data_IF_873248920929
#
_entry.id   IF_873248920929
#
_cell.length_a   1.000
_cell.length_b   1.000
_cell.length_c   1.000
_cell.angle_alpha   90.00
_cell.angle_beta   90.00
_cell.angle_gamma   90.00
#
_symmetry.space_group_name_H-M   'P 1'
#
loop_
_entity.id
_entity.type
_entity.pdbx_description
1 polymer ?
#
# COMPACT_ATOMS: atom_id res chain seq x y z
N UNK A 1 -7.04 -16.93 4.13
CA UNK A 1 -6.14 -16.08 4.09
C UNK A 1 -6.51 -14.22 3.72
N UNK A 2 -6.76 -13.20 4.51
CA UNK A 2 -7.49 -12.25 3.96
C UNK A 2 -6.30 -10.68 3.87
N UNK A 3 -6.56 -10.14 2.75
CA UNK A 3 -5.72 -8.95 2.80
C UNK A 3 -6.69 -7.15 3.76
N UNK A 4 -6.66 -7.04 4.70
CA UNK A 4 -6.79 -5.98 5.10
C UNK A 4 -6.80 -5.11 4.44
N UNK A 5 -8.50 -3.83 4.24
CA UNK A 5 -8.45 -2.68 3.44
C UNK A 5 -8.18 -1.56 4.25
N UNK A 6 -7.96 -0.44 3.66
CA UNK A 6 -7.63 0.88 4.12
C UNK A 6 -9.02 1.23 4.78
N UNK A 7 -8.61 2.09 5.54
CA UNK A 7 -10.02 2.77 6.25
C UNK A 7 -10.01 3.85 4.98
N UNK A 8 -11.06 4.05 4.73
CA UNK A 8 -11.99 5.72 4.18
C UNK A 8 -12.19 6.98 5.19
N UNK A 9 -11.27 7.97 4.96
CA UNK A 9 -11.09 9.16 5.98
C UNK A 9 -11.92 9.91 5.21
N UNK A 10 -12.52 10.75 5.70
CA UNK A 10 -13.10 12.03 5.66
C UNK A 10 -12.13 12.92 4.91
N UNK A 11 -10.96 12.96 5.36
CA UNK A 11 -9.62 14.29 4.73
C UNK A 11 -9.59 13.43 3.16
N UNK A 12 -9.81 12.36 3.05
CA UNK A 12 -9.28 12.06 1.68
C UNK A 12 -10.73 12.75 0.95
N UNK A 13 -11.21 12.95 0.91
CA UNK A 13 -12.42 13.67 0.19
C UNK A 13 -11.51 14.92 -0.34
N UNK A 14 -11.52 15.96 0.50
CA UNK A 14 -11.01 16.75 0.91
C UNK A 14 -9.51 17.49 -0.37
N UNK A 15 -8.68 16.23 -0.05
CA UNK A 15 -7.71 16.16 -0.78
C UNK A 15 -7.42 15.59 -1.66
N UNK A 16 -7.33 16.14 -2.79
CA UNK A 16 -7.33 14.42 -4.51
C UNK A 16 -6.16 14.17 -4.89
N UNK A 17 -5.51 14.53 -4.09
CA UNK A 17 -3.61 13.50 -3.86
C UNK A 17 -3.84 12.54 -3.26
N UNK A 18 -4.37 13.12 -1.96
CA UNK A 18 -4.31 12.04 -0.83
C UNK A 18 -5.00 10.83 -1.61
N UNK A 19 -6.40 11.16 -1.99
CA UNK A 19 -7.13 10.47 -2.72
C UNK A 19 -6.89 9.56 -3.34
N UNK A 20 -6.16 10.01 -4.44
CA UNK A 20 -5.52 9.38 -6.07
C UNK A 20 -4.34 8.38 -5.02
N UNK A 21 -3.53 8.40 -4.17
CA UNK A 21 -2.35 7.35 -3.45
C UNK A 21 -3.68 6.56 -2.91
N UNK A 22 -4.63 6.65 -2.19
CA UNK A 22 -5.36 6.00 -1.23
C UNK A 22 -5.66 4.75 -2.25
N UNK A 23 -6.56 5.11 -3.75
CA UNK A 23 -7.03 4.64 -4.63
C UNK A 23 -5.89 3.51 -5.32
N UNK A 24 -4.55 4.27 -5.55
CA UNK A 24 -3.79 3.36 -6.35
C UNK A 24 -3.29 2.02 -5.07
N UNK A 25 -3.10 2.68 -3.82
CA UNK A 25 -2.84 1.32 -2.74
C UNK A 25 -4.36 0.34 -2.53
N UNK A 26 -5.14 0.64 -2.53
CA UNK A 26 -6.27 -0.26 -2.69
C UNK A 26 -6.05 -1.12 -4.08
N UNK A 27 -5.87 -1.02 -5.11
CA UNK A 27 -5.87 -0.99 -6.39
C UNK A 27 -4.52 -2.07 -6.26
N UNK A 28 -3.79 -1.83 -5.65
CA UNK A 28 -2.12 -2.75 -5.32
C UNK A 28 -2.54 -4.09 -4.58
N UNK A 29 -3.64 -4.10 -3.79
CA UNK A 29 -3.98 -4.41 -2.45
C UNK A 29 -5.11 -5.41 -2.90
N UNK A 30 -5.82 -4.90 -3.99
CA UNK A 30 -6.83 -5.78 -4.77
C UNK A 30 -5.74 -6.44 -5.67
N UNK A 31 -4.74 -6.29 -6.37
CA UNK A 31 -4.00 -6.72 -7.01
C UNK A 31 -3.32 -8.17 -6.41
N UNK A 32 -2.98 -7.85 -5.29
CA UNK A 32 -1.83 -8.63 -4.49
C UNK A 32 -2.56 -9.63 -3.94
N UNK A 33 -4.54 -9.38 -3.52
CA UNK A 33 -4.91 -10.36 -3.27
C UNK A 33 -5.62 -11.63 -4.16
N UNK A 34 -5.48 -11.15 -5.18
CA UNK A 34 -5.26 -12.15 -6.04
C UNK A 34 -4.61 -13.57 -6.55
N UNK A 35 -3.41 -12.68 -5.64
CA UNK A 35 -1.90 -13.68 -6.18
C UNK A 35 -2.13 -14.90 -5.14
N UNK A 36 -1.42 -16.16 -5.07
CA UNK A 36 -1.25 -16.75 -4.19
C UNK A 36 0.38 -16.93 -3.66
N UNK A 37 0.15 -15.92 -2.36
CA UNK A 37 1.12 -15.45 -1.43
C UNK A 37 1.47 -16.22 -0.27
N UNK A 38 2.84 -15.99 0.13
CA UNK A 38 3.03 -16.61 1.41
C UNK A 38 2.39 -16.11 2.62
N UNK A 39 2.47 -17.02 3.71
CA UNK A 39 1.64 -16.45 4.71
C UNK A 39 2.59 -15.24 5.69
N UNK A 40 3.68 -15.15 5.11
CA UNK A 40 4.44 -14.20 5.98
C UNK A 40 4.51 -13.19 5.13
N UNK A 41 4.34 -12.77 3.86
CA UNK A 41 4.06 -11.61 3.60
C UNK A 41 2.74 -10.68 3.48
N UNK A 42 1.79 -11.80 3.24
CA UNK A 42 0.18 -11.18 3.88
C UNK A 42 0.43 -10.84 5.55
N UNK A 43 1.09 -11.28 6.15
CA UNK A 43 1.21 -10.78 7.38
C UNK A 43 1.52 -9.69 7.37
N UNK A 44 2.79 -9.35 6.90
CA UNK A 44 3.67 -7.79 6.71
C UNK A 44 2.81 -6.91 6.12
N UNK A 45 2.27 -7.09 5.20
CA UNK A 45 1.23 -6.57 4.47
C UNK A 45 0.27 -5.83 5.22
N UNK A 46 -0.51 -7.02 6.12
CA UNK A 46 -1.35 -7.16 7.00
C UNK A 46 -1.02 -5.64 7.94
N UNK A 47 -0.07 -5.83 8.54
CA UNK A 47 0.61 -5.01 9.58
C UNK A 47 1.35 -4.06 9.21
N UNK A 48 1.67 -3.44 7.92
CA UNK A 48 1.86 -2.18 7.00
C UNK A 48 0.16 -1.25 6.60
N UNK A 49 -1.02 -2.14 6.52
CA UNK A 49 -2.24 -1.22 6.16
C UNK A 49 -2.97 -0.76 7.68
N UNK A 50 -2.73 -1.69 8.60
CA UNK A 50 -3.28 -1.76 9.96
C UNK A 50 -2.01 -0.75 10.29
N UNK A 51 -0.85 -0.14 9.82
CA UNK A 51 -0.13 1.01 10.99
C UNK A 51 -0.87 2.66 10.10
N UNK A 52 -1.29 2.12 8.44
CA UNK A 52 -1.94 3.19 8.14
C UNK A 52 -3.28 3.33 8.83
N UNK A 53 -4.43 2.49 9.06
CA UNK A 53 -5.88 2.29 9.75
C UNK A 53 -5.63 3.30 10.75
N UNK A 54 -4.33 2.84 11.55
CA UNK A 54 -4.17 2.92 13.35
C UNK A 54 -3.73 4.37 13.61
N UNK A 55 -3.12 4.93 12.35
CA UNK A 55 -2.40 6.17 12.33
C UNK A 55 -3.35 7.71 13.17
N UNK A 56 -3.35 8.52 13.37
CA UNK A 56 -3.72 9.67 13.75
C UNK A 56 -3.10 10.51 12.91
N UNK A 57 -2.40 10.08 12.32
CA UNK A 57 -2.04 11.40 11.26
C UNK A 57 -2.76 11.85 10.23
N UNK A 58 -2.71 13.08 9.51
CA UNK A 58 -3.94 13.59 8.64
C UNK A 58 -2.83 14.62 7.56
N UNK A 59 -3.75 14.78 6.64
CA UNK A 59 -2.77 16.05 5.70
C UNK A 59 -1.79 15.31 5.09
N UNK A 60 -0.86 16.12 4.90
CA UNK A 60 0.69 16.12 3.92
C UNK A 60 1.67 14.50 4.95
N UNK A 61 1.50 14.20 6.11
CA UNK A 61 1.87 13.41 7.09
C UNK A 61 1.33 12.38 6.89
N UNK A 62 -0.03 11.77 6.66
CA UNK A 62 -0.60 10.99 6.50
C UNK A 62 -0.43 10.25 4.78
N UNK A 63 -0.42 11.25 4.13
CA UNK A 63 0.28 11.03 2.21
C UNK A 63 1.38 10.15 2.33
N UNK A 64 2.75 11.09 3.49
CA UNK A 64 4.05 10.18 3.88
C UNK A 64 3.82 9.10 3.79
N UNK A 65 3.06 8.82 5.10
CA UNK A 65 2.88 7.30 5.50
C UNK A 65 2.60 6.65 4.68
N UNK A 66 1.34 6.69 3.98
CA UNK A 66 0.53 5.88 2.76
C UNK A 66 1.63 5.35 1.85
N UNK A 67 2.28 6.80 1.58
CA UNK A 67 4.03 6.47 0.53
C UNK A 67 4.72 5.43 1.16
N UNK A 68 5.12 5.87 2.08
CA UNK A 68 6.25 5.25 2.46
C UNK A 68 6.29 3.78 2.61
N UNK A 69 4.59 3.32 3.47
CA UNK A 69 4.06 1.70 3.26
C UNK A 69 4.02 1.02 2.32
N UNK A 70 2.97 1.92 0.89
CA UNK A 70 3.15 1.42 0.03
C UNK A 70 4.35 0.86 -1.37
N UNK A 71 5.39 1.98 -0.76
CA UNK A 71 7.07 1.92 -1.17
C UNK A 71 7.55 0.35 -0.56
N UNK A 72 7.10 0.40 0.97
CA UNK A 72 7.46 -0.92 1.59
C UNK A 72 7.07 -2.00 1.16
N UNK A 73 5.62 -2.24 0.74
CA UNK A 73 5.13 -3.53 0.02
C UNK A 73 5.32 -3.38 -1.28
N UNK A 74 6.16 -2.74 -2.01
CA UNK A 74 6.39 -3.04 -3.30
C UNK A 74 7.84 -3.73 -3.26
N UNK A 75 8.95 -3.08 -2.23
CA UNK A 75 9.52 -3.71 -2.14
C UNK A 75 10.06 -4.98 -1.72
N UNK A 76 9.21 -5.32 -0.82
CA UNK A 76 8.97 -6.28 -0.50
C UNK A 76 8.46 -7.97 -1.54
N UNK A 77 7.45 -7.68 -2.14
CA UNK A 77 6.69 -8.00 -3.11
C UNK A 77 7.89 -8.01 -4.73
N UNK A 78 8.98 -7.27 -4.63
CA UNK A 78 9.91 -7.53 -5.77
C UNK A 78 10.57 -8.29 -5.25
N UNK A 79 11.13 -8.63 -3.88
CA UNK A 79 12.07 -9.73 -3.12
C UNK A 79 11.74 -10.67 -3.02
N UNK A 80 10.35 -11.14 -2.98
CA UNK A 80 9.77 -12.47 -2.54
C UNK A 80 9.04 -12.98 -3.73
N UNK A 81 8.70 -12.35 -5.37
CA UNK A 81 8.19 -12.45 -6.21
C UNK A 81 8.55 -12.18 -7.33
N UNK A 82 9.44 -11.51 -7.43
CA UNK A 82 10.08 -10.55 -8.56
C UNK A 82 9.20 -9.58 -9.09
N UNK A 83 8.24 -9.52 -8.61
CA UNK A 83 7.32 -8.06 -9.19
C UNK A 83 7.76 -6.83 -8.86
N UNK A 84 8.42 -6.28 -10.28
CA UNK A 84 8.34 -5.43 -10.37
C UNK A 84 8.01 -4.08 -10.75
N UNK A 85 8.12 -2.63 -10.61
CA UNK A 85 7.22 -1.94 -11.78
C UNK A 85 7.62 -1.56 -12.74
N UNK A 86 6.66 -1.28 -13.75
CA UNK A 86 6.88 -1.54 -15.06
C UNK A 86 7.87 -0.09 -15.25
N UNK A 87 9.46 -0.36 -16.09
CA UNK A 87 10.26 0.25 -16.69
C UNK A 87 11.05 0.74 -15.06
N UNK A 88 11.12 -0.27 -13.93
CA UNK A 88 12.21 -0.35 -12.85
C UNK A 88 13.84 -0.04 -13.16
N UNK A 89 13.87 -0.58 -13.87
CA UNK A 89 15.59 -1.05 -14.53
C UNK A 89 15.62 0.53 -15.59
N UNK A 90 14.91 0.72 -16.06
CA UNK A 90 15.07 2.12 -17.02
C UNK A 90 15.64 3.24 -16.24
N UNK A 91 15.86 3.43 -15.40
CA UNK A 91 15.83 4.53 -14.59
C UNK A 91 16.92 4.39 -14.09
N UNK A 92 17.91 3.17 -13.23
CA UNK A 92 18.78 2.67 -12.90
C UNK A 92 20.20 2.92 -13.26
#
# INVERSE_FOLDING_TARGET
MNIATLRERPENITNAKLNSLYLQFEQLLAEVRTKQLNSNLISSINSDVEEVNASLFVGDDLKKLVKQKQTSILKQLEKDLKFIPKHYYRNL
#
